data_IF_954220241220
#
_entry.id   IF_954220241220
#
_cell.length_a   1.000
_cell.length_b   1.000
_cell.length_c   1.000
_cell.angle_alpha   90.00
_cell.angle_beta   90.00
_cell.angle_gamma   90.00
#
_symmetry.space_group_name_H-M   'P 1'
#
loop_
_entity.id
_entity.type
_entity.pdbx_description
1 polymer ?
#
# COMPACT_ATOMS: atom_id res chain seq x y z
N UNK A 1 21.90 -9.82 35.17
CA UNK A 1 23.69 -9.66 34.50
C UNK A 1 23.93 -11.04 33.64
N UNK A 2 22.34 -11.23 32.51
CA UNK A 2 22.80 -11.96 31.73
C UNK A 2 22.78 -11.27 30.19
N UNK A 3 22.62 -10.23 30.21
CA UNK A 3 22.66 -9.06 29.21
C UNK A 3 23.53 -8.18 28.70
N UNK A 4 24.62 -8.51 29.05
CA UNK A 4 25.37 -7.86 28.86
C UNK A 4 26.57 -7.99 27.22
N UNK A 5 26.39 -9.19 27.15
CA UNK A 5 26.95 -9.73 25.69
C UNK A 5 26.12 -9.26 24.54
N UNK A 6 24.53 -9.15 24.59
CA UNK A 6 23.87 -8.81 23.89
C UNK A 6 23.84 -6.93 23.53
N UNK A 7 23.73 -6.95 24.92
CA UNK A 7 24.13 -5.06 24.53
C UNK A 7 25.38 -4.68 23.91
N UNK A 8 26.43 -5.50 24.09
CA UNK A 8 27.72 -5.23 23.71
C UNK A 8 27.42 -5.67 21.71
N UNK A 9 27.11 -6.20 21.92
CA UNK A 9 27.05 -7.12 20.20
C UNK A 9 25.85 -5.73 19.61
N UNK A 10 24.80 -5.27 20.34
CA UNK A 10 24.10 -4.18 19.69
C UNK A 10 24.34 -2.61 19.45
N UNK A 11 26.08 -3.00 20.35
CA UNK A 11 26.77 -1.52 20.43
C UNK A 11 27.62 -1.77 19.19
N UNK A 12 28.13 -2.75 19.55
CA UNK A 12 29.03 -3.03 18.07
C UNK A 12 28.86 -3.02 16.87
N UNK A 13 27.23 -3.17 16.73
CA UNK A 13 26.41 -3.25 15.20
C UNK A 13 25.81 -2.30 14.96
N UNK A 14 25.54 -1.23 15.79
CA UNK A 14 25.30 0.04 15.59
C UNK A 14 26.44 0.95 15.34
N UNK A 15 27.97 0.67 15.96
CA UNK A 15 29.28 1.29 15.58
C UNK A 15 29.39 1.24 13.82
N UNK A 16 29.16 -0.03 13.37
CA UNK A 16 29.79 -0.41 12.54
C UNK A 16 28.82 -0.55 11.29
N UNK A 17 27.28 0.07 11.74
CA UNK A 17 26.13 0.82 10.34
C UNK A 17 26.66 2.20 10.55
N UNK A 18 26.75 2.84 11.90
CA UNK A 18 27.54 4.19 11.62
C UNK A 18 28.67 4.62 10.75
N UNK A 19 29.67 3.39 10.85
CA UNK A 19 31.06 3.71 9.79
C UNK A 19 30.62 3.33 8.76
N UNK A 20 29.39 2.81 8.02
CA UNK A 20 28.90 2.32 6.80
C UNK A 20 28.21 3.59 6.17
N UNK A 21 27.40 3.69 7.18
CA UNK A 21 26.82 5.18 7.17
C UNK A 21 27.29 6.38 6.34
N UNK A 22 28.21 6.58 7.12
CA UNK A 22 29.46 8.16 7.10
C UNK A 22 30.16 7.35 5.49
N UNK A 23 30.79 6.37 5.49
CA UNK A 23 31.28 6.29 3.95
C UNK A 23 30.56 6.23 3.06
N UNK A 24 29.41 5.62 2.76
CA UNK A 24 28.27 5.79 2.04
C UNK A 24 28.10 7.45 1.96
N UNK A 25 27.66 8.20 2.69
CA UNK A 25 27.48 9.82 2.66
C UNK A 25 28.89 10.55 2.31
N UNK A 26 30.05 10.11 1.93
CA UNK A 26 31.29 10.41 1.75
C UNK A 26 31.31 9.71 0.20
N UNK A 27 31.38 8.68 -0.40
CA UNK A 27 30.68 8.40 -1.42
C UNK A 27 29.81 9.18 -2.28
N UNK A 28 28.47 9.21 -2.27
CA UNK A 28 27.42 9.84 -2.62
C UNK A 28 26.21 9.99 -1.73
N UNK A 29 26.78 10.98 -1.21
CA UNK A 29 25.55 12.59 -0.73
C UNK A 29 24.67 12.69 -1.25
N UNK A 30 24.63 12.73 -2.58
CA UNK A 30 23.14 12.58 -3.59
C UNK A 30 22.56 11.36 -3.15
N UNK A 31 22.73 9.90 -3.08
CA UNK A 31 21.89 8.94 -2.88
C UNK A 31 21.58 9.03 -1.41
N UNK A 32 21.45 9.75 -0.30
CA UNK A 32 20.73 9.77 0.75
C UNK A 32 19.98 11.09 1.06
N UNK A 33 19.30 10.74 2.18
CA UNK A 33 18.02 11.62 2.30
C UNK A 33 17.85 11.66 3.74
N UNK A 34 17.73 12.74 4.61
CA UNK A 34 17.63 12.24 6.15
C UNK A 34 16.37 12.96 6.44
N UNK A 35 15.73 12.88 8.16
CA UNK A 35 14.53 13.38 8.70
C UNK A 35 14.91 13.09 9.94
N UNK A 36 14.73 14.02 10.79
CA UNK A 36 14.13 14.16 12.20
C UNK A 36 12.70 14.22 12.25
N UNK A 37 12.50 13.83 13.64
CA UNK A 37 11.05 13.81 14.62
C UNK A 37 10.56 15.23 14.72
N UNK A 38 11.57 15.81 15.23
CA UNK A 38 11.83 17.49 15.48
C UNK A 38 12.25 18.38 14.94
N UNK A 39 12.04 19.76 14.73
CA UNK A 39 13.01 20.64 13.84
C UNK A 39 14.28 21.33 14.71
N UNK A 40 13.69 21.60 15.72
CA UNK A 40 14.97 22.27 16.60
C UNK A 40 15.53 21.44 17.86
N UNK A 41 14.95 20.20 17.81
CA UNK A 41 15.19 19.40 19.17
C UNK A 41 15.48 17.85 18.68
N UNK A 42 15.90 17.54 17.84
CA UNK A 42 15.73 15.66 16.99
C UNK A 42 15.88 15.10 18.20
N UNK A 43 15.28 14.29 18.75
CA UNK A 43 15.53 13.13 19.11
C UNK A 43 15.69 11.66 18.87
N UNK A 44 15.50 11.74 17.58
CA UNK A 44 15.17 10.63 16.29
C UNK A 44 16.11 11.28 15.24
N UNK A 45 17.01 10.82 14.30
CA UNK A 45 17.64 11.14 13.21
C UNK A 45 17.13 9.81 12.43
N UNK A 46 16.97 9.88 11.41
CA UNK A 46 16.86 8.88 10.58
C UNK A 46 17.31 9.26 8.96
N UNK A 47 18.07 8.10 8.45
CA UNK A 47 19.09 8.52 7.41
C UNK A 47 18.48 6.99 6.10
N UNK A 48 17.73 7.82 4.50
CA UNK A 48 17.72 7.06 3.98
C UNK A 48 18.28 6.97 2.65
N UNK A 49 18.87 5.43 2.18
CA UNK A 49 18.88 5.57 0.11
C UNK A 49 18.59 6.09 -0.43
N UNK A 50 18.11 6.73 -1.39
CA UNK A 50 17.14 6.87 -2.52
C UNK A 50 16.78 5.45 -2.87
N UNK A 51 17.73 4.69 -3.78
CA UNK A 51 18.47 4.30 -4.79
C UNK A 51 19.00 2.73 -3.77
N UNK A 52 18.81 1.54 -4.31
CA UNK A 52 19.98 0.75 -3.33
C UNK A 52 20.44 0.18 -4.91
N UNK A 53 20.48 0.08 -5.70
CA UNK A 53 20.76 -1.27 -6.80
C UNK A 53 22.59 -1.15 -7.09
N UNK A 54 23.14 0.05 -6.79
CA UNK A 54 24.17 0.05 -6.76
C UNK A 54 25.25 -1.24 -5.39
N UNK A 55 24.51 -0.99 -4.20
CA UNK A 55 24.66 -1.99 -3.14
C UNK A 55 23.62 -3.39 -3.25
N UNK A 56 23.36 -3.61 -4.75
CA UNK A 56 22.74 -5.16 -4.69
C UNK A 56 23.83 -6.26 -5.05
N UNK A 57 25.25 -5.61 -5.14
CA UNK A 57 25.79 -6.97 -5.49
C UNK A 57 26.28 -7.16 -3.90
N UNK A 58 26.07 -6.30 -3.50
CA UNK A 58 26.93 -6.40 -1.88
C UNK A 58 25.50 -7.09 -0.79
N UNK A 59 24.40 -6.76 -1.35
CA UNK A 59 23.36 -6.99 -0.52
C UNK A 59 22.86 -8.79 0.14
N UNK A 60 22.70 -8.68 -1.88
CA UNK A 60 21.84 -10.40 -2.13
C UNK A 60 22.20 -11.09 -3.71
N UNK A 61 22.96 -10.17 -4.47
CA UNK A 61 23.61 -11.20 -6.10
C UNK A 61 24.84 -12.19 -4.86
N UNK A 62 25.33 -11.78 -4.13
CA UNK A 62 26.74 -12.94 -3.55
C UNK A 62 26.13 -13.95 -3.00
N UNK A 63 24.73 -14.45 -2.30
CA UNK A 63 24.01 -15.26 -1.90
C UNK A 63 24.11 -16.14 -2.86
N UNK A 64 23.89 -16.07 -4.07
CA UNK A 64 23.64 -17.34 -5.14
C UNK A 64 23.60 -16.86 -6.82
N UNK A 65 24.67 -17.71 -7.75
CA UNK A 65 24.82 -17.90 -8.92
C UNK A 65 23.38 -17.74 -10.28
N UNK A 66 22.26 -18.02 -9.50
CA UNK A 66 21.06 -17.81 -9.87
C UNK A 66 20.17 -17.48 -9.03
N UNK A 67 19.42 -16.35 -9.24
CA UNK A 67 18.03 -15.66 -8.84
C UNK A 67 16.80 -15.72 -9.11
N UNK A 68 16.06 -16.41 -8.13
CA UNK A 68 14.66 -16.26 -8.60
C UNK A 68 13.85 -15.21 -8.27
N UNK A 69 13.32 -13.82 -8.60
CA UNK A 69 12.62 -12.75 -7.89
C UNK A 69 11.29 -13.65 -8.82
N UNK A 70 10.21 -13.81 -7.47
CA UNK A 70 8.91 -13.40 -7.64
C UNK A 70 8.01 -12.27 -7.14
N UNK A 71 7.02 -11.70 -6.99
CA UNK A 71 6.28 -11.50 -6.94
C UNK A 71 4.79 -11.61 -7.78
N UNK A 72 3.23 -11.43 -7.06
CA UNK A 72 2.03 -11.46 -7.91
C UNK A 72 1.94 -10.44 -8.79
N UNK A 73 2.55 -9.15 -8.70
CA UNK A 73 2.83 -7.95 -9.30
C UNK A 73 4.04 -7.53 -9.33
N UNK A 74 4.44 -7.73 -10.50
CA UNK A 74 5.51 -6.60 -11.33
C UNK A 74 5.42 -5.37 -12.36
N UNK A 75 4.75 -4.46 -11.70
CA UNK A 75 4.26 -3.39 -12.82
C UNK A 75 5.11 -2.98 -14.17
N UNK A 76 6.08 -2.48 -14.02
CA UNK A 76 7.03 -2.48 -14.57
C UNK A 76 8.36 -3.11 -14.01
N UNK A 77 8.59 -4.37 -15.21
CA UNK A 77 10.04 -4.84 -15.16
C UNK A 77 11.08 -4.06 -15.51
N UNK A 78 11.20 -3.11 -15.86
CA UNK A 78 12.37 -1.81 -16.24
C UNK A 78 12.15 -1.49 -15.17
N UNK A 79 11.55 -1.11 -14.61
CA UNK A 79 11.35 -0.51 -12.93
C UNK A 79 12.26 -1.40 -11.99
N UNK A 80 11.62 -2.11 -12.23
CA UNK A 80 11.90 -3.52 -10.94
C UNK A 80 13.35 -3.87 -11.39
N UNK A 81 14.10 -3.80 -12.47
CA UNK A 81 15.72 -4.25 -12.70
C UNK A 81 16.10 -3.22 -12.19
N UNK A 82 16.09 -2.18 -12.77
CA UNK A 82 16.68 -0.85 -12.45
C UNK A 82 17.05 -0.92 -10.65
N UNK A 83 15.67 -0.73 -10.19
CA UNK A 83 15.83 -0.74 -8.04
C UNK A 83 16.28 -1.79 -7.57
N UNK A 84 16.75 -2.68 -8.05
CA UNK A 84 17.02 -4.11 -7.85
C UNK A 84 18.79 -4.30 -8.46
N UNK A 85 18.97 -3.16 -8.85
CA UNK A 85 20.57 -3.19 -9.93
C UNK A 85 20.69 -4.40 -10.23
N UNK A 86 19.39 -4.82 -11.06
CA UNK A 86 19.14 -5.96 -12.14
C UNK A 86 20.18 -5.63 -13.76
N UNK A 87 21.11 -6.33 -14.29
CA UNK A 87 21.24 -5.93 -15.87
C UNK A 87 20.44 -7.24 -16.57
N UNK A 88 19.88 -6.05 -17.30
CA UNK A 88 19.27 -6.74 -18.29
C UNK A 88 19.75 -7.76 -19.43
N UNK A 89 20.77 -7.68 -19.49
CA UNK A 89 21.88 -8.89 -20.81
C UNK A 89 21.69 -10.14 -19.62
N UNK A 90 21.65 -9.73 -18.57
CA UNK A 90 21.84 -11.20 -17.27
C UNK A 90 20.83 -11.64 -16.30
N UNK A 91 19.68 -11.05 -17.03
CA UNK A 91 17.98 -11.19 -16.58
C UNK A 91 16.74 -11.27 -17.48
N UNK A 92 16.14 -12.69 -17.51
CA UNK A 92 15.14 -13.26 -17.85
C UNK A 92 14.00 -12.52 -17.25
N UNK A 93 12.84 -12.39 -18.17
CA UNK A 93 11.47 -11.75 -17.33
C UNK A 93 10.63 -12.85 -17.83
N UNK A 94 9.89 -13.29 -17.12
CA UNK A 94 8.67 -14.30 -16.94
C UNK A 94 7.62 -13.74 -16.50
N UNK A 95 6.44 -13.20 -17.87
CA UNK A 95 5.71 -12.87 -17.57
C UNK A 95 4.13 -13.65 -17.51
N UNK A 96 3.62 -13.73 -16.41
CA UNK A 96 1.69 -14.49 -17.03
C UNK A 96 0.89 -13.23 -16.81
N UNK A 97 0.45 -13.32 -17.74
CA UNK A 97 -0.83 -12.21 -18.03
C UNK A 97 -2.05 -12.58 -17.75
N UNK A 98 -2.35 -13.43 -17.45
CA UNK A 98 -3.52 -14.44 -16.85
C UNK A 98 -3.94 -14.56 -15.62
N UNK A 99 -4.73 -14.12 -15.39
CA UNK A 99 -5.50 -14.45 -14.22
C UNK A 99 -6.32 -15.91 -14.03
N UNK A 100 -5.92 -16.65 -12.99
CA UNK A 100 -6.64 -17.65 -13.08
C UNK A 100 -7.83 -18.06 -12.32
N UNK A 101 -8.22 -16.90 -11.90
CA UNK A 101 -8.95 -16.38 -11.40
C UNK A 101 -10.31 -16.33 -12.25
N UNK A 102 -11.50 -16.42 -12.24
CA UNK A 102 -12.58 -16.11 -12.80
C UNK A 102 -12.80 -14.21 -12.48
N UNK A 103 -13.02 -13.77 -13.78
CA UNK A 103 -13.59 -12.69 -14.22
C UNK A 103 -14.41 -12.01 -13.18
N UNK A 104 -15.70 -12.50 -13.20
CA UNK A 104 -16.67 -12.35 -12.21
C UNK A 104 -17.21 -12.70 -11.29
N UNK A 105 -15.79 -13.48 -10.67
CA UNK A 105 -16.23 -13.90 -9.33
C UNK A 105 -14.80 -12.42 -8.25
N UNK A 106 -14.59 -11.68 -8.97
CA UNK A 106 -13.82 -10.74 -8.59
C UNK A 106 -14.28 -9.01 -9.28
N UNK A 107 -15.37 -8.43 -9.76
CA UNK A 107 -15.29 -7.16 -10.38
C UNK A 107 -15.24 -6.18 -9.20
N UNK A 108 -14.93 -4.85 -9.99
CA UNK A 108 -14.33 -3.92 -9.33
C UNK A 108 -15.09 -2.72 -9.92
N UNK A 109 -15.87 -2.15 -9.18
CA UNK A 109 -16.80 -1.12 -9.24
C UNK A 109 -16.21 0.23 -9.04
N UNK A 110 -16.65 0.63 -10.07
CA UNK A 110 -15.94 2.41 -10.17
C UNK A 110 -17.30 2.95 -10.08
N UNK A 111 -18.26 2.89 -10.71
CA UNK A 111 -19.45 3.67 -10.97
C UNK A 111 -20.24 4.66 -9.52
N UNK A 112 -19.77 4.60 -8.33
CA UNK A 112 -19.81 4.88 -7.13
C UNK A 112 -18.78 5.91 -6.73
N UNK A 113 -18.90 6.93 -6.12
CA UNK A 113 -17.48 7.83 -6.43
C UNK A 113 -18.16 8.60 -4.87
N UNK A 114 -17.17 8.78 -4.22
CA UNK A 114 -17.22 9.41 -2.76
C UNK A 114 -16.58 10.77 -3.22
N UNK A 115 -15.60 11.77 -2.50
CA UNK A 115 -15.06 12.72 -2.17
C UNK A 115 -13.75 12.98 -2.59
N UNK A 116 -13.12 13.72 -3.18
CA UNK A 116 -12.10 13.88 -3.37
C UNK A 116 -10.68 13.69 -2.09
N UNK A 117 -9.78 13.00 -2.13
CA UNK A 117 -9.23 12.30 -1.03
C UNK A 117 -7.48 12.85 -1.28
N UNK A 118 -7.06 13.82 -2.27
CA UNK A 118 -6.16 14.40 -2.61
C UNK A 118 -6.05 15.24 -1.79
N UNK A 119 -4.64 15.68 -1.03
CA UNK A 119 -4.37 16.59 -0.21
C UNK A 119 -4.84 18.14 -0.33
N UNK A 120 -5.38 18.56 -1.45
CA UNK A 120 -5.92 19.99 -1.63
C UNK A 120 -7.37 19.86 -1.91
N UNK A 121 -7.95 18.93 -1.92
CA UNK A 121 -9.08 18.66 -1.94
C UNK A 121 -9.62 17.82 -0.63
N UNK A 122 -9.02 17.42 0.26
CA UNK A 122 -9.88 16.28 1.29
C UNK A 122 -10.72 17.64 2.45
N UNK A 123 -11.50 18.23 1.97
CA UNK A 123 -12.12 18.96 3.18
C UNK A 123 -13.22 18.48 3.42
N UNK A 124 -14.11 18.89 4.72
CA UNK A 124 -15.09 18.58 5.82
C UNK A 124 -16.51 17.94 4.46
N UNK A 125 -16.68 18.60 3.92
CA UNK A 125 -17.66 17.86 2.73
C UNK A 125 -17.42 16.66 2.05
N UNK A 126 -16.07 16.52 1.13
CA UNK A 126 -15.67 15.25 0.49
C UNK A 126 -15.13 14.37 1.58
N UNK A 127 -15.18 14.50 2.80
CA UNK A 127 -15.66 13.54 4.20
C UNK A 127 -16.78 13.13 4.39
N UNK A 128 -17.86 14.00 4.09
CA UNK A 128 -19.22 13.68 4.34
C UNK A 128 -19.48 12.78 2.89
N UNK A 129 -19.26 13.28 1.70
CA UNK A 129 -19.85 12.38 0.51
C UNK A 129 -18.64 11.28 0.58
N UNK A 130 -17.84 10.64 1.18
CA UNK A 130 -17.29 9.73 1.00
C UNK A 130 -17.89 8.75 2.37
N UNK A 131 -18.38 9.39 3.17
CA UNK A 131 -19.23 8.43 4.10
C UNK A 131 -20.49 7.77 3.61
N UNK A 132 -21.00 9.16 3.53
CA UNK A 132 -22.15 8.56 2.36
C UNK A 132 -22.08 7.36 1.68
N UNK A 133 -21.14 7.44 0.50
CA UNK A 133 -20.93 6.23 -0.25
C UNK A 133 -20.70 4.59 0.53
N UNK A 134 -19.69 5.45 1.41
CA UNK A 134 -19.30 3.74 2.43
C UNK A 134 -20.48 3.29 2.53
N UNK A 135 -21.24 3.94 3.30
CA UNK A 135 -22.81 3.82 4.03
C UNK A 135 -23.71 3.14 3.28
N UNK A 136 -23.63 4.07 2.29
CA UNK A 136 -24.13 3.45 1.13
C UNK A 136 -24.03 1.32 0.76
N UNK A 137 -22.09 1.29 0.51
CA UNK A 137 -22.40 0.31 -0.12
C UNK A 137 -22.35 -1.17 1.56
N UNK A 138 -22.17 -0.19 2.21
CA UNK A 138 -22.31 -1.01 3.71
C UNK A 138 -24.01 -1.47 3.52
N UNK A 139 -24.72 -0.52 3.58
CA UNK A 139 -25.96 -0.96 3.32
C UNK A 139 -26.31 -2.09 2.31
N UNK A 140 -25.67 -1.92 0.98
CA UNK A 140 -25.73 -3.11 -0.03
C UNK A 140 -25.23 -4.44 -0.03
N UNK A 141 -23.91 -4.85 1.32
CA UNK A 141 -23.70 -5.99 2.38
C UNK A 141 -24.23 -5.74 3.22
N UNK A 142 -25.51 -5.53 3.86
CA UNK A 142 -25.85 -5.56 5.21
C UNK A 142 -25.76 -6.60 6.33
N UNK A 143 -25.29 -7.90 5.10
CA UNK A 143 -25.10 -9.26 6.17
C UNK A 143 -23.85 -9.69 5.74
N UNK A 144 -22.69 -9.16 5.31
CA UNK A 144 -21.80 -9.41 4.39
C UNK A 144 -19.93 -8.73 5.42
N UNK A 145 -19.39 -9.29 5.77
CA UNK A 145 -18.28 -9.00 5.81
C UNK A 145 -16.95 -8.28 5.28
N UNK A 146 -16.84 -7.47 5.30
CA UNK A 146 -15.70 -6.29 4.50
C UNK A 146 -14.64 -5.37 4.86
N UNK A 147 -13.96 -5.10 4.19
CA UNK A 147 -12.39 -4.46 4.57
C UNK A 147 -12.90 -2.93 3.70
N UNK A 148 -12.24 -1.79 4.67
CA UNK A 148 -12.19 -0.62 3.92
C UNK A 148 -11.03 0.51 4.24
N UNK A 149 -10.15 0.34 2.97
CA UNK A 149 -8.67 1.13 2.81
C UNK A 149 -8.90 2.11 2.52
N UNK A 150 -8.73 3.04 3.57
CA UNK A 150 -8.83 4.24 3.58
C UNK A 150 -6.92 4.99 3.36
N UNK A 151 -6.06 4.55 3.17
CA UNK A 151 -4.66 4.55 2.72
C UNK A 151 -3.84 5.27 3.80
N UNK A 152 -4.70 6.48 4.69
CA UNK A 152 -4.00 7.32 5.60
C UNK A 152 -4.46 6.67 6.62
N UNK A 153 -3.79 7.33 8.17
CA UNK A 153 -4.14 7.14 9.30
C UNK A 153 -5.15 8.13 9.40
N UNK A 154 -4.77 9.67 8.48
CA UNK A 154 -5.59 10.92 8.96
C UNK A 154 -7.22 11.00 8.17
N UNK A 155 -7.22 9.95 7.01
CA UNK A 155 -8.28 9.70 6.26
C UNK A 155 -9.26 8.42 6.99
N UNK A 156 -8.30 7.31 7.74
CA UNK A 156 -8.87 6.38 8.58
C UNK A 156 -10.11 7.23 9.86
N UNK A 157 -9.29 7.73 10.32
CA UNK A 157 -9.66 8.94 11.58
C UNK A 157 -10.77 9.69 11.12
N UNK A 158 -10.91 10.46 9.99
CA UNK A 158 -11.88 11.81 9.84
C UNK A 158 -13.11 11.17 8.89
N UNK A 159 -12.74 9.84 8.36
CA UNK A 159 -14.07 8.84 7.79
C UNK A 159 -14.98 8.43 8.70
N UNK A 160 -14.09 7.51 9.95
CA UNK A 160 -14.89 7.56 10.85
C UNK A 160 -15.50 8.34 11.70
N UNK A 161 -15.11 9.73 11.96
CA UNK A 161 -15.88 10.54 12.50
C UNK A 161 -16.99 10.89 12.05
N UNK A 162 -16.82 10.86 10.13
CA UNK A 162 -18.36 11.38 9.42
C UNK A 162 -18.92 10.49 8.97
N UNK A 163 -18.94 9.18 9.05
CA UNK A 163 -19.53 8.11 9.42
C UNK A 163 -20.25 7.81 10.66
N UNK A 164 -19.79 8.05 11.84
CA UNK A 164 -20.66 8.06 13.03
C UNK A 164 -21.38 9.22 13.02
N UNK A 165 -21.15 10.64 12.59
CA UNK A 165 -21.82 11.60 12.72
C UNK A 165 -23.33 10.91 11.59
N UNK A 166 -22.97 10.88 10.83
CA UNK A 166 -24.18 10.59 9.57
C UNK A 166 -25.06 8.66 10.06
N UNK A 167 -24.24 7.62 10.66
CA UNK A 167 -25.42 6.85 11.10
C UNK A 167 -24.26 6.43 12.05
N UNK A 168 -24.36 6.54 13.32
CA UNK A 168 -23.20 5.67 14.56
C UNK A 168 -23.90 4.20 15.03
N UNK A 169 -25.45 4.14 14.36
CA UNK A 169 -25.19 2.38 15.00
C UNK A 169 -25.00 1.60 13.54
N UNK A 170 -24.65 2.13 12.62
CA UNK A 170 -23.71 1.22 11.80
C UNK A 170 -22.50 1.11 12.19
N UNK A 171 -21.45 2.57 12.71
CA UNK A 171 -20.35 2.31 13.14
C UNK A 171 -20.19 1.68 14.58
N UNK A 172 -21.25 1.58 15.53
CA UNK A 172 -21.02 0.75 16.54
C UNK A 172 -21.08 -0.83 16.52
N UNK A 173 -22.37 -1.07 15.72
CA UNK A 173 -22.21 -2.46 15.57
C UNK A 173 -21.76 -3.24 14.64
N UNK A 174 -20.74 -2.62 13.47
CA UNK A 174 -20.32 -3.20 12.33
C UNK A 174 -18.88 -2.70 12.41
N UNK A 175 -18.49 -1.87 12.63
CA UNK A 175 -17.25 -1.09 12.50
C UNK A 175 -16.18 -1.42 12.79
N UNK A 176 -14.83 -2.69 12.59
CA UNK A 176 -13.63 -3.02 13.43
C UNK A 176 -12.91 -1.93 13.44
N UNK A 177 -11.95 -1.26 14.56
CA UNK A 177 -11.20 -0.38 14.43
C UNK A 177 -9.98 -0.77 15.20
N UNK A 178 -8.59 -0.66 14.94
CA UNK A 178 -7.72 -1.12 16.01
C UNK A 178 -6.90 -0.03 16.15
N UNK A 179 -5.66 0.23 17.10
CA UNK A 179 -4.94 1.17 18.03
C UNK A 179 -3.65 0.79 16.39
N UNK A 180 -2.53 2.02 16.58
CA UNK A 180 -1.81 2.47 16.04
C UNK A 180 -0.24 0.90 16.32
N UNK A 181 -0.15 0.40 17.88
CA UNK A 181 0.37 -0.32 18.46
C UNK A 181 0.43 -1.93 17.73
N UNK A 182 1.26 -2.48 17.40
CA UNK A 182 1.97 -3.59 16.91
C UNK A 182 1.08 -4.67 17.33
N UNK A 183 1.04 -4.62 18.70
CA UNK A 183 0.24 -6.23 18.94
C UNK A 183 -1.00 -5.95 19.08
N UNK A 184 -1.62 -5.02 19.72
CA UNK A 184 -3.14 -4.83 20.09
C UNK A 184 -3.71 -4.84 18.60
N UNK A 185 -3.09 -4.67 17.53
CA UNK A 185 -3.25 -4.19 15.78
C UNK A 185 -3.70 -5.97 15.42
N UNK A 186 -2.66 -6.44 15.75
CA UNK A 186 -2.38 -8.43 15.76
C UNK A 186 -3.60 -8.79 16.47
N UNK A 187 -3.84 -8.11 17.64
CA UNK A 187 -4.83 -9.30 18.21
C UNK A 187 -6.38 -8.66 17.59
N UNK A 188 -6.66 -7.85 17.06
CA UNK A 188 -7.84 -7.15 16.83
C UNK A 188 -7.92 -7.97 15.23
N UNK A 189 -6.82 -8.30 14.02
CA UNK A 189 -6.64 -8.82 12.97
C UNK A 189 -7.37 -9.93 13.39
N UNK A 190 -6.72 -10.64 14.15
CA UNK A 190 -6.72 -12.17 14.52
C UNK A 190 -7.94 -12.32 14.70
N UNK A 191 -8.93 -11.25 15.74
CA UNK A 191 -10.18 -11.48 16.41
C UNK A 191 -10.88 -11.09 15.18
N UNK A 192 -10.86 -10.53 14.17
CA UNK A 192 -11.76 -9.68 13.22
C UNK A 192 -11.67 -11.26 11.96
N UNK A 193 -10.41 -12.11 11.89
CA UNK A 193 -10.51 -12.95 11.11
C UNK A 193 -11.81 -13.99 11.58
N UNK A 194 -11.78 -14.26 12.46
CA UNK A 194 -13.09 -15.45 13.28
C UNK A 194 -14.52 -14.92 13.55
N UNK A 195 -14.41 -13.52 13.83
CA UNK A 195 -15.79 -12.82 13.97
C UNK A 195 -16.50 -13.24 12.58
N UNK A 196 -17.57 -13.32 13.15
CA UNK A 196 -18.93 -13.95 11.80
C UNK A 196 -19.39 -12.78 11.36
N UNK A 197 -19.74 -12.96 10.27
CA UNK A 197 -20.57 -11.66 9.78
C UNK A 197 -21.88 -10.84 10.31
N UNK A 198 -21.53 -9.46 10.16
CA UNK A 198 -21.21 -9.01 9.26
C UNK A 198 -20.23 -7.70 9.42
N UNK A 199 -19.24 -8.21 10.04
CA UNK A 199 -18.24 -7.30 10.74
C UNK A 199 -17.70 -6.44 9.42
N UNK A 200 -17.03 -5.34 9.67
CA UNK A 200 -16.04 -4.61 8.86
C UNK A 200 -15.09 -3.63 9.29
N UNK A 201 -13.65 -4.16 9.07
CA UNK A 201 -12.86 -3.70 9.02
C UNK A 201 -12.30 -2.49 8.70
N UNK A 202 -11.91 -1.23 9.22
CA UNK A 202 -10.71 0.12 8.47
C UNK A 202 -9.84 0.05 9.40
N UNK A 203 -8.57 -0.34 8.21
CA UNK A 203 -7.09 -0.40 7.99
C UNK A 203 -6.72 0.15 7.36
N UNK A 204 -5.69 1.00 7.61
CA UNK A 204 -4.46 1.03 6.61
C UNK A 204 -3.55 0.02 6.40
N UNK A 205 -3.47 -0.67 7.30
CA UNK A 205 -2.55 -2.17 7.18
C UNK A 205 -3.06 -3.12 6.16
N UNK A 206 -3.82 -3.46 5.97
CA UNK A 206 -4.67 -4.66 5.47
C UNK A 206 -4.33 -4.39 3.91
N UNK A 207 -4.20 -3.27 3.67
CA UNK A 207 -3.82 -3.27 2.27
C UNK A 207 -1.97 -3.75 2.02
N UNK A 208 -1.47 -3.87 3.03
CA UNK A 208 0.02 -4.37 2.68
C UNK A 208 0.31 -5.35 3.64
N UNK A 209 -0.78 -6.10 4.15
CA UNK A 209 -0.14 -7.69 4.61
C UNK A 209 -1.28 -8.48 5.08
N UNK A 210 -2.64 -8.18 4.90
CA UNK A 210 -3.73 -8.82 5.59
C UNK A 210 -3.63 -9.95 4.54
N UNK A 211 -4.16 -11.63 5.50
CA UNK A 211 -4.15 -12.71 4.88
C UNK A 211 -5.54 -13.62 5.25
N UNK A 212 -6.56 -12.20 5.72
CA UNK A 212 -7.32 -12.79 6.38
C UNK A 212 -8.29 -13.90 5.08
N UNK A 213 -8.81 -14.79 4.98
CA UNK A 213 -9.34 -15.58 3.98
C UNK A 213 -10.90 -15.59 3.85
N UNK A 214 -11.62 -14.29 4.61
CA UNK A 214 -13.14 -13.72 4.46
C UNK A 214 -13.20 -12.92 4.56
N UNK A 215 -13.43 -12.10 3.78
CA UNK A 215 -13.82 -10.85 3.08
C UNK A 215 -15.01 -10.96 1.51
N UNK A 216 -16.02 -10.77 1.85
CA UNK A 216 -16.87 -10.29 0.56
C UNK A 216 -17.20 -9.17 -0.62
N UNK A 217 -16.31 -8.14 0.61
CA UNK A 217 -15.95 -6.96 0.08
C UNK A 217 -15.24 -6.18 0.22
N UNK A 218 -14.42 -5.12 -0.78
CA UNK A 218 -13.10 -4.33 -0.34
C UNK A 218 -13.88 -2.75 -0.54
N UNK A 219 -13.46 -1.85 0.12
CA UNK A 219 -13.89 -0.71 -0.75
C UNK A 219 -12.79 0.61 -0.28
N UNK A 220 -12.03 0.90 -1.49
CA UNK A 220 -10.77 1.50 -1.93
C UNK A 220 -10.88 2.77 -1.46
N UNK A 221 -10.95 3.66 -0.48
CA UNK A 221 -11.50 5.17 -0.47
C UNK A 221 -10.32 6.17 -1.08
N UNK A 222 -9.15 5.87 -1.42
CA UNK A 222 -8.07 6.69 -1.54
C UNK A 222 -7.08 5.51 -3.11
N UNK A 223 -7.17 6.14 -3.96
CA UNK A 223 -5.55 5.79 -4.98
C UNK A 223 -4.50 5.64 -3.90
N UNK A 224 -3.50 4.29 -3.77
CA UNK A 224 -2.58 4.40 -3.85
C UNK A 224 -1.46 4.49 -3.89
N UNK A 225 -1.39 6.50 -4.40
CA UNK A 225 -0.22 7.14 -4.66
C UNK A 225 0.89 7.07 -3.38
N UNK A 226 2.17 7.18 -3.35
CA UNK A 226 3.20 7.24 -2.46
C UNK A 226 3.22 8.75 -2.28
N UNK A 227 3.44 8.79 -0.89
CA UNK A 227 3.38 10.21 -0.03
C UNK A 227 4.57 11.24 -0.79
N UNK A 228 3.75 12.21 -1.69
CA UNK A 228 4.68 13.53 -2.37
C UNK A 228 5.39 14.16 -1.19
N UNK A 229 4.71 14.22 0.14
CA UNK A 229 5.57 14.84 1.16
C UNK A 229 6.65 14.06 1.82
N UNK A 230 7.36 12.50 1.79
CA UNK A 230 8.64 12.30 2.05
C UNK A 230 9.33 12.59 1.16
N UNK A 231 10.47 13.13 1.75
CA UNK A 231 11.85 13.67 0.69
C UNK A 231 12.19 12.79 -0.36
N UNK A 232 12.16 11.17 0.38
CA UNK A 232 13.09 10.32 -0.97
C UNK A 232 12.10 9.77 -1.77
N UNK A 233 10.72 9.91 -1.68
CA UNK A 233 9.66 9.27 -2.33
C UNK A 233 9.18 10.59 -3.57
N UNK A 234 9.44 11.86 -2.82
CA UNK A 234 9.81 12.97 -4.10
C UNK A 234 10.11 12.92 -5.24
N UNK A 235 12.00 12.62 -4.52
CA UNK A 235 13.30 12.81 -4.91
C UNK A 235 13.05 11.32 -6.05
N UNK A 236 12.56 9.94 -5.90
CA UNK A 236 12.17 9.35 -6.61
C UNK A 236 11.46 9.57 -7.73
N UNK A 237 10.18 10.11 -7.62
CA UNK A 237 9.39 10.47 -8.41
C UNK A 237 10.10 11.72 -9.37
N UNK A 238 10.82 12.50 -8.79
CA UNK A 238 11.27 13.59 -9.93
C UNK A 238 12.29 12.85 -10.35
N UNK A 239 12.88 11.54 -10.53
CA UNK A 239 13.64 11.09 -10.84
C UNK A 239 13.57 9.87 -11.80
N UNK A 240 12.53 9.57 -11.97
CA UNK A 240 11.44 8.31 -12.48
C UNK A 240 10.14 8.37 -12.37
N UNK A 241 9.13 9.02 -12.83
CA UNK A 241 7.80 8.97 -12.97
C UNK A 241 7.35 7.78 -13.19
N UNK A 242 8.01 6.73 -14.08
CA UNK A 242 7.41 5.71 -14.17
C UNK A 242 7.61 4.90 -13.05
N UNK A 243 8.62 5.09 -11.99
CA UNK A 243 8.27 4.23 -10.68
C UNK A 243 7.38 4.94 -9.79
N UNK A 244 6.93 5.87 -9.47
CA UNK A 244 5.64 6.41 -9.22
C UNK A 244 4.38 5.84 -9.67
N UNK A 245 3.68 5.45 -10.55
CA UNK A 245 3.02 5.01 -11.39
C UNK A 245 3.56 3.17 -11.11
N UNK A 246 4.56 2.79 -11.28
CA UNK A 246 4.66 1.28 -10.83
C UNK A 246 4.08 0.67 -9.64
N UNK A 247 4.92 1.64 -8.44
CA UNK A 247 4.34 1.45 -7.11
C UNK A 247 2.95 2.25 -6.73
N UNK A 248 2.09 2.49 -7.56
CA UNK A 248 1.01 2.99 -7.20
C UNK A 248 -0.22 1.97 -7.85
N UNK A 249 0.48 1.16 -9.19
CA UNK A 249 -0.30 0.51 -9.91
C UNK A 249 0.13 -1.22 -9.39
N UNK A 250 0.86 -1.17 -8.63
CA UNK A 250 1.27 -2.69 -7.68
C UNK A 250 0.59 -2.59 -6.50
N UNK A 251 0.49 -1.45 -5.73
CA UNK A 251 -0.54 -1.29 -4.58
C UNK A 251 -1.79 -1.04 -4.63
N UNK A 252 -2.41 -0.75 -5.93
CA UNK A 252 -3.59 -1.03 -6.41
C UNK A 252 -4.14 -2.44 -6.53
N UNK A 253 -3.61 -3.08 -7.73
CA UNK A 253 -3.71 -4.74 -7.93
C UNK A 253 -3.47 -5.64 -6.60
N UNK A 254 -2.87 -5.12 -5.80
CA UNK A 254 -2.63 -5.55 -4.30
C UNK A 254 -3.79 -5.45 -3.10
N UNK A 255 -4.51 -4.20 -3.40
CA UNK A 255 -5.66 -3.44 -3.02
C UNK A 255 -6.55 -4.63 -3.31
N UNK A 256 -6.88 -4.40 -4.36
CA UNK A 256 -8.07 -5.21 -5.42
C UNK A 256 -8.38 -6.53 -5.03
N UNK A 257 -6.82 -6.96 -4.85
CA UNK A 257 -6.52 -8.59 -5.10
C UNK A 257 -7.18 -9.11 -3.24
N UNK A 258 -6.90 -8.47 -2.15
CA UNK A 258 -7.30 -8.77 -0.99
C UNK A 258 -8.73 -9.53 -0.82
N UNK A 259 -9.88 -9.63 -1.54
CA UNK A 259 -11.20 -10.13 -1.06
C UNK A 259 -11.04 -11.57 -1.68
N UNK A 260 -10.80 -11.48 -2.99
CA UNK A 260 -10.87 -12.81 -4.12
C UNK A 260 -8.98 -13.55 -3.82
N UNK A 261 -9.29 -14.74 -3.34
CA UNK A 261 -7.58 -15.05 -2.91
C UNK A 261 -7.55 -16.87 -3.70
N UNK A 262 -8.81 -17.33 -3.90
CA UNK A 262 -8.65 -18.74 -4.89
C UNK A 262 -9.50 -18.65 -6.04
N UNK A 263 -9.35 -19.74 -6.83
CA UNK A 263 -10.77 -19.88 -7.83
C UNK A 263 -12.00 -19.95 -7.79
N UNK A 264 -12.22 -20.10 -6.70
CA UNK A 264 -13.53 -20.79 -6.09
C UNK A 264 -14.40 -19.47 -4.85
N UNK A 265 -13.11 -18.48 -4.56
CA UNK A 265 -13.59 -17.13 -4.01
C UNK A 265 -14.06 -16.56 -5.11
N UNK A 266 -15.38 -15.67 -4.07
CA UNK A 266 -16.25 -14.36 -4.76
C UNK A 266 -16.51 -13.35 -4.30
N UNK A 267 -16.23 -12.33 -4.77
CA UNK A 267 -16.04 -10.69 -3.41
C UNK A 267 -16.14 -9.79 -4.74
N UNK A 268 -16.52 -8.72 -4.27
CA UNK A 268 -16.74 -6.98 -4.84
C UNK A 268 -15.59 -6.04 -4.66
N UNK A 269 -15.15 -5.53 -5.40
CA UNK A 269 -14.28 -4.49 -4.94
C UNK A 269 -14.63 -3.18 -4.90
N UNK A 270 -14.84 -2.21 -4.30
CA UNK A 270 -15.43 -0.72 -4.76
C UNK A 270 -14.14 0.39 -4.63
N UNK A 271 -14.30 1.26 -5.74
CA UNK A 271 -12.96 2.28 -5.84
C UNK A 271 -13.40 3.38 -5.61
N UNK A 272 -14.10 3.94 -4.86
CA UNK A 272 -14.64 4.87 -4.50
C UNK A 272 -13.83 6.71 -4.72
N UNK A 273 -12.27 6.63 -4.84
CA UNK A 273 -11.91 7.78 -5.34
C UNK A 273 -12.33 8.22 -6.31
N UNK A 274 -12.95 9.56 -7.13
CA UNK A 274 -13.41 10.03 -7.85
C UNK A 274 -11.63 10.11 -8.98
N UNK A 275 -10.79 10.32 -8.15
CA UNK A 275 -9.88 10.42 -9.45
C UNK A 275 -9.19 9.30 -9.92
N UNK A 276 -9.80 8.02 -9.60
CA UNK A 276 -9.34 6.93 -10.23
C UNK A 276 -9.44 7.07 -11.91
N UNK A 277 -10.62 7.30 -12.34
CA UNK A 277 -11.26 7.60 -13.90
C UNK A 277 -10.17 8.10 -14.90
N UNK A 278 -10.09 9.26 -14.09
CA UNK A 278 -8.29 10.19 -14.68
C UNK A 278 -7.05 9.56 -14.53
N UNK A 279 -7.12 9.17 -13.79
CA UNK A 279 -5.29 8.64 -13.33
C UNK A 279 -5.31 7.33 -14.08
N UNK A 280 -6.63 5.95 -14.38
CA UNK A 280 -6.24 5.08 -14.55
C UNK A 280 -6.34 5.13 -16.30
N UNK A 281 -7.56 6.35 -16.96
CA UNK A 281 -7.72 6.04 -18.23
C UNK A 281 -6.15 6.63 -18.86
N UNK A 282 -5.93 8.08 -18.49
CA UNK A 282 -5.11 9.13 -18.78
C UNK A 282 -4.28 9.21 -18.12
N UNK A 283 -4.38 9.80 -16.63
CA UNK A 283 -2.80 9.19 -15.98
C UNK A 283 -2.47 10.99 -16.23
N UNK A 284 -1.32 11.45 -15.42
CA UNK A 284 -0.18 12.54 -15.24
C UNK A 284 0.63 12.10 -16.64
N UNK A 285 0.52 13.01 -17.35
CA UNK A 285 1.83 13.44 -18.88
C UNK A 285 1.37 12.65 -19.85
N UNK A 286 -0.15 11.59 -20.03
CA UNK A 286 -0.92 11.25 -21.08
C UNK A 286 -0.07 9.75 -21.06
N UNK A 287 0.43 9.17 -19.57
CA UNK A 287 0.95 8.01 -19.03
C UNK A 287 0.01 7.38 -17.94
N UNK A 288 -0.97 6.61 -18.41
CA UNK A 288 -2.50 6.10 -18.00
C UNK A 288 -1.85 5.24 -17.26
N UNK A 289 -2.52 4.97 -15.88
CA UNK A 289 -2.15 3.92 -15.13
C UNK A 289 -2.33 2.56 -15.79
N UNK A 290 -3.58 2.68 -16.37
CA UNK A 290 -3.67 0.86 -16.71
C UNK A 290 -2.64 0.56 -17.40
N UNK A 291 -1.47 0.74 -18.26
CA UNK A 291 -0.44 0.60 -18.48
C UNK A 291 0.65 0.00 -17.89
N UNK A 292 0.24 -0.13 -16.63
CA UNK A 292 1.06 -0.80 -15.63
C UNK A 292 0.41 -1.73 -14.87
N UNK A 293 -0.79 -2.01 -15.09
CA UNK A 293 -1.21 -3.22 -14.16
C UNK A 293 -1.47 -4.32 -15.44
N UNK A 294 -1.84 -5.44 -15.13
CA UNK A 294 -2.14 -7.04 -15.52
C UNK A 294 -3.71 -6.36 -16.02
N UNK A 295 -3.82 -7.23 -17.75
CA UNK A 295 -4.96 -7.14 -18.43
C UNK A 295 -6.30 -7.63 -17.71
N UNK A 296 -5.83 -9.00 -16.95
CA UNK A 296 -6.84 -9.31 -16.30
C UNK A 296 -7.60 -8.31 -15.24
N UNK A 297 -6.65 -7.15 -14.60
CA UNK A 297 -7.05 -6.05 -14.07
C UNK A 297 -8.44 -5.56 -14.72
N UNK A 298 -8.08 -5.11 -15.94
CA UNK A 298 -9.36 -4.05 -16.53
C UNK A 298 -10.56 -4.46 -17.25
N UNK A 299 -9.87 -6.24 -17.43
CA UNK A 299 -11.21 -6.94 -17.76
C UNK A 299 -12.02 -7.47 -16.35
N UNK A 300 -12.16 -6.77 -15.07
CA UNK A 300 -12.60 -7.17 -13.75
C UNK A 300 -13.65 -5.62 -13.76
N UNK A 301 -13.17 -4.99 -14.42
CA UNK A 301 -13.66 -3.45 -13.77
C UNK A 301 -15.00 -2.95 -14.80
N UNK A 302 -16.36 -2.93 -13.53
CA UNK A 302 -17.34 -2.58 -14.44
C UNK A 302 -18.30 -1.26 -14.03
#
# INVERSE_FOLDING_TARGET
>A
YADNEKDLAFAYNFVSNLGTLINQLEVDPKNWVWSSDQDDEPTYIKFQPIDIGEAAEDLFFRLGRQRIFMSATIPSPEVYMKELGLESDRTMIISVNYSSFPTGNRPIVTTLTGGKMSYSGRDERAFEQTAQAVLQILNLHEGQKGIILPHTNEIEAKLLEAMELEDPEVVENRIVTHSKDPAEREEVLSDFEVTPDPAVLISTYVGQGYDGKHCDFAILIKMPFPPLGDIRTLKKMEANEEWYKSETAGALVQMCGRVVRSKTDTGITYIIDPTFTFHYNKGINGQPLKDYVPDYFDEAII
#
